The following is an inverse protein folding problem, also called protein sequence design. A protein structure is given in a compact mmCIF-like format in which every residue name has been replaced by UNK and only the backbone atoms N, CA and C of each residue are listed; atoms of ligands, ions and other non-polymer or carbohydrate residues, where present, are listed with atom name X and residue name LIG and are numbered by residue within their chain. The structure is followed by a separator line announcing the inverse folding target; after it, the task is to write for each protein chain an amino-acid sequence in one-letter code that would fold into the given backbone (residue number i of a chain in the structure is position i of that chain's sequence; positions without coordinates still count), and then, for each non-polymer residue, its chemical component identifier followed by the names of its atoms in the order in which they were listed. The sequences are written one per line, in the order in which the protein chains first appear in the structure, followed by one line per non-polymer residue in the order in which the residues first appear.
data_IF_138505445356
#
_entry.id   IF_138505445356
#
_cell.length_a   1.000
_cell.length_b   1.000
_cell.length_c   1.000
_cell.angle_alpha   90.00
_cell.angle_beta   90.00
_cell.angle_gamma   90.00
#
_symmetry.space_group_name_H-M   'P 1'
#
loop_
_entity.id
_entity.type
_entity.pdbx_description
1 polymer ?
#
# COMPACT_ATOMS: atom_id res chain seq x y z
N UNK A 1 -21.97 -4.26 24.63
CA UNK A 1 -21.02 -4.96 23.80
C UNK A 1 -19.74 -3.80 23.16
N UNK A 2 -19.83 -2.75 23.40
CA UNK A 2 -18.43 -1.72 22.36
C UNK A 2 -17.53 -2.03 23.39
N UNK A 3 -17.66 -2.27 24.56
CA UNK A 3 -16.20 -2.11 25.56
C UNK A 3 -15.49 -3.29 25.43
N UNK A 4 -15.77 -4.26 25.05
CA UNK A 4 -15.02 -5.42 24.93
C UNK A 4 -14.10 -5.62 23.60
N UNK A 5 -14.22 -5.06 22.86
CA UNK A 5 -13.27 -4.98 21.36
C UNK A 5 -12.55 -4.23 21.23
N UNK A 6 -12.73 -2.72 22.24
CA UNK A 6 -11.65 -1.40 22.83
C UNK A 6 -10.67 -2.01 23.63
N UNK A 7 -11.12 -3.40 24.40
CA UNK A 7 -9.84 -3.81 25.69
C UNK A 7 -8.77 -4.76 24.51
N UNK A 8 -9.63 -5.51 23.99
CA UNK A 8 -8.84 -6.57 23.27
C UNK A 8 -7.73 -5.69 22.00
N UNK A 9 -8.46 -5.01 21.61
CA UNK A 9 -7.93 -3.94 20.52
C UNK A 9 -5.67 -3.42 20.86
N UNK A 10 -6.25 -2.95 22.81
CA UNK A 10 -5.12 -1.94 23.70
C UNK A 10 -4.60 -3.02 24.18
N UNK A 11 -4.69 -4.30 24.37
CA UNK A 11 -3.79 -5.55 24.98
C UNK A 11 -2.42 -5.68 24.97
N UNK A 12 -2.43 -5.77 23.04
CA UNK A 12 -1.24 -6.09 22.29
C UNK A 12 -0.53 -4.86 21.54
N UNK A 13 0.01 -4.21 22.26
CA UNK A 13 0.88 -3.53 21.62
C UNK A 13 2.23 -4.34 21.83
N UNK A 14 2.84 -5.18 21.47
CA UNK A 14 4.05 -5.56 21.66
C UNK A 14 5.20 -4.04 21.65
N UNK A 15 5.39 -4.01 23.03
CA UNK A 15 7.09 -2.43 22.94
C UNK A 15 7.95 -2.81 22.02
N UNK A 16 8.08 -1.57 21.10
CA UNK A 16 8.71 -1.05 20.05
C UNK A 16 10.32 -1.67 19.94
N UNK A 17 10.59 -2.09 21.93
CA UNK A 17 12.02 -2.25 22.17
C UNK A 17 12.67 -3.34 22.04
N UNK A 18 12.21 -4.54 21.18
CA UNK A 18 12.32 -6.13 20.85
C UNK A 18 12.24 -6.39 19.36
N UNK A 19 12.08 -5.61 18.62
CA UNK A 19 12.28 -6.21 17.20
C UNK A 19 13.38 -7.07 16.95
N UNK A 20 13.40 -8.64 17.28
CA UNK A 20 13.83 -9.32 16.81
C UNK A 20 14.15 -9.46 15.35
N UNK A 21 15.69 -9.50 14.75
CA UNK A 21 15.44 -9.53 13.30
C UNK A 21 14.60 -10.23 12.41
N UNK A 22 14.26 -11.44 13.03
CA UNK A 22 13.06 -11.84 12.27
C UNK A 22 11.79 -11.68 12.30
N UNK A 23 11.46 -10.69 12.88
CA UNK A 23 10.45 -9.36 12.73
C UNK A 23 10.26 -8.73 11.99
N UNK A 24 11.74 -7.93 12.24
CA UNK A 24 12.19 -6.81 10.52
C UNK A 24 11.90 -7.66 9.53
N UNK A 25 12.59 -8.76 9.21
CA UNK A 25 12.66 -9.79 8.18
C UNK A 25 10.92 -9.65 7.54
N UNK A 26 9.98 -10.32 8.62
CA UNK A 26 8.80 -10.59 8.37
C UNK A 26 8.39 -8.96 7.66
N UNK A 27 8.67 -7.69 8.62
CA UNK A 27 7.78 -6.54 8.22
C UNK A 27 8.16 -6.34 6.86
N UNK A 28 9.14 -6.35 6.96
CA UNK A 28 10.26 -5.91 5.59
C UNK A 28 9.41 -6.87 4.25
N UNK A 29 9.11 -8.27 4.40
CA UNK A 29 8.43 -9.25 3.48
C UNK A 29 7.05 -9.01 3.37
N UNK A 30 6.37 -8.55 4.11
CA UNK A 30 4.73 -7.79 4.29
C UNK A 30 5.02 -6.61 3.14
N UNK A 31 5.44 -5.47 3.74
CA UNK A 31 6.20 -4.68 3.03
C UNK A 31 6.43 -4.78 1.39
N UNK A 32 7.50 -5.05 1.21
CA UNK A 32 7.47 -5.47 -0.52
C UNK A 32 6.55 -6.71 -1.17
N UNK A 33 5.95 -7.42 -0.53
CA UNK A 33 4.60 -8.02 -0.77
C UNK A 33 3.58 -7.34 -1.33
N UNK A 34 2.93 -6.37 -0.32
CA UNK A 34 1.97 -5.23 -0.41
C UNK A 34 2.36 -4.17 -1.67
N UNK A 35 3.71 -4.07 -1.62
CA UNK A 35 4.30 -3.33 -3.23
C UNK A 35 3.73 -3.63 -3.99
N UNK A 36 4.48 -4.76 -4.39
CA UNK A 36 4.75 -5.77 -5.48
C UNK A 36 2.87 -5.92 -6.19
N UNK A 37 2.22 -6.22 -4.94
CA UNK A 37 0.76 -6.80 -5.81
C UNK A 37 -0.21 -5.63 -5.78
N UNK A 38 0.26 -4.29 -4.93
CA UNK A 38 -0.49 -3.15 -5.16
C UNK A 38 -0.09 -2.89 -6.86
N UNK A 39 1.10 -2.57 -6.99
CA UNK A 39 1.81 -2.09 -8.37
C UNK A 39 1.01 -3.23 -9.74
N UNK A 40 0.47 -4.49 -8.99
CA UNK A 40 -0.20 -5.62 -9.97
C UNK A 40 -1.23 -5.27 -10.17
N UNK A 41 -1.86 -5.17 -9.16
CA UNK A 41 -3.45 -4.10 -9.02
C UNK A 41 -3.67 -3.13 -9.90
N UNK A 42 -3.10 -2.02 -9.44
CA UNK A 42 -3.10 -0.91 -10.25
C UNK A 42 -3.34 -1.13 -12.10
N UNK A 43 -1.68 -1.76 -12.58
CA UNK A 43 -1.64 -2.23 -13.45
C UNK A 43 -2.66 -2.97 -14.20
N UNK A 44 -3.29 -3.94 -13.81
CA UNK A 44 -4.38 -4.48 -14.22
C UNK A 44 -6.11 -3.60 -14.19
N UNK A 45 -6.03 -2.66 -12.99
CA UNK A 45 -7.09 -2.22 -13.40
C UNK A 45 -7.00 -0.47 -14.40
N UNK A 46 -5.59 -0.17 -14.78
CA UNK A 46 -5.59 0.58 -15.67
C UNK A 46 -5.66 -0.18 -17.22
N UNK A 47 -4.91 -1.49 -17.33
CA UNK A 47 -5.09 -1.85 -18.35
C UNK A 47 -6.82 -2.47 -18.89
N UNK A 48 -7.63 -2.25 -17.78
CA UNK A 48 -9.30 -2.50 -18.14
C UNK A 48 -9.66 -1.54 -18.83
N UNK A 49 -9.35 -0.26 -17.94
CA UNK A 49 -9.59 1.29 -18.68
C UNK A 49 -9.39 1.32 -19.59
N UNK A 50 -8.76 0.40 -20.35
CA UNK A 50 -8.16 0.69 -21.50
C UNK A 50 -8.45 -0.42 -22.95
N UNK A 51 -9.77 -0.98 -22.16
CA UNK A 51 -10.56 -2.48 -22.55
C UNK A 51 -11.68 -1.83 -23.53
N UNK A 52 -11.37 -2.10 -25.20
CA UNK A 52 -12.59 -1.85 -25.81
C UNK A 52 -13.81 -3.04 -25.58
N UNK A 53 -13.63 -3.99 -25.02
CA UNK A 53 -14.42 -4.94 -25.49
C UNK A 53 -14.86 -5.30 -23.63
N UNK A 54 -16.05 -5.60 -23.65
CA UNK A 54 -16.68 -5.68 -22.29
C UNK A 54 -16.11 -7.00 -21.46
N UNK A 55 -15.85 -7.95 -21.97
CA UNK A 55 -15.26 -9.32 -21.73
C UNK A 55 -13.97 -9.09 -20.89
N UNK A 56 -12.97 -8.34 -22.29
CA UNK A 56 -11.39 -7.84 -21.35
C UNK A 56 -11.43 -7.17 -20.29
N UNK A 57 -12.41 -5.62 -20.20
CA UNK A 57 -12.76 -5.14 -19.23
C UNK A 57 -12.62 -6.16 -17.88
N UNK A 58 -13.63 -6.87 -18.02
CA UNK A 58 -14.14 -7.75 -16.85
C UNK A 58 -13.06 -8.71 -16.29
N UNK A 59 -12.24 -9.11 -17.36
CA UNK A 59 -11.18 -10.02 -17.17
C UNK A 59 -9.91 -9.46 -16.19
N UNK A 60 -9.24 -8.09 -16.68
CA UNK A 60 -8.62 -7.21 -16.06
C UNK A 60 -9.10 -6.82 -14.63
N UNK A 61 -10.40 -6.64 -14.26
CA UNK A 61 -11.19 -6.26 -13.52
C UNK A 61 -10.56 -7.63 -12.03
N UNK A 62 -11.23 -8.53 -12.44
CA UNK A 62 -11.03 -9.79 -11.72
C UNK A 62 -9.63 -9.89 -11.57
N UNK A 63 -8.57 -10.04 -12.50
CA UNK A 63 -7.43 -10.47 -12.15
C UNK A 63 -7.04 -9.31 -11.28
N UNK A 64 -6.83 -7.76 -10.94
CA UNK A 64 -6.70 -6.65 -10.19
C UNK A 64 -7.86 -6.95 -8.92
N UNK A 65 -8.78 -7.62 -9.07
CA UNK A 65 -9.36 -8.27 -7.97
C UNK A 65 -8.75 -8.67 -6.60
N UNK A 66 -7.99 -9.95 -7.64
CA UNK A 66 -7.48 -10.89 -6.83
C UNK A 66 -6.21 -10.38 -6.00
N UNK A 67 -5.23 -9.53 -7.16
CA UNK A 67 -4.16 -8.32 -6.09
C UNK A 67 -4.45 -7.71 -5.44
N UNK A 68 -6.11 -7.16 -5.29
CA UNK A 68 -6.74 -6.30 -4.64
C UNK A 68 -6.41 -6.68 -3.10
N UNK A 69 -7.32 -7.85 -3.27
CA UNK A 69 -7.79 -9.06 -2.35
C UNK A 69 -5.88 -9.22 -1.12
N UNK A 70 -4.73 -9.71 -2.19
CA UNK A 70 -3.81 -9.77 -1.55
C UNK A 70 -2.98 -8.58 -1.00
N UNK A 71 -3.52 -7.41 -1.52
CA UNK A 71 -2.67 -5.87 -0.72
C UNK A 71 -3.79 -6.06 0.46
N UNK A 72 -4.86 -6.43 0.86
CA UNK A 72 -5.69 -6.19 2.16
C UNK A 72 -5.29 -7.04 3.04
N UNK A 73 -4.80 -8.36 2.50
CA UNK A 73 -4.18 -9.35 3.59
C UNK A 73 -3.13 -8.84 4.06
N UNK A 74 -2.26 -8.49 2.98
CA UNK A 74 -0.69 -7.79 3.54
C UNK A 74 -0.61 -6.96 4.40
N UNK A 75 -1.42 -6.13 4.49
CA UNK A 75 -1.91 -4.70 5.17
C UNK A 75 -2.45 -5.01 6.38
N UNK A 76 -3.28 -5.99 6.45
CA UNK A 76 -3.62 -6.80 7.71
C UNK A 76 -2.16 -6.88 8.57
N UNK A 77 -1.49 -8.13 7.83
CA UNK A 77 -0.49 -8.42 8.35
C UNK A 77 0.27 -7.01 8.86
N UNK A 78 0.32 -6.35 8.25
CA UNK A 78 1.36 -5.16 8.51
C UNK A 78 0.71 -4.42 9.90
N UNK A 79 -0.23 -3.95 10.24
CA UNK A 79 -1.59 -3.72 10.80
C UNK A 79 -1.03 -4.44 12.56
N UNK A 80 -0.65 -6.12 12.47
CA UNK A 80 -0.42 -6.76 13.12
C UNK A 80 0.81 -6.36 13.87
N UNK A 81 1.69 -6.23 13.57
CA UNK A 81 2.98 -5.38 13.86
C UNK A 81 3.14 -4.08 14.09
N UNK A 82 2.36 -3.15 13.18
CA UNK A 82 2.82 -1.63 13.50
C UNK A 82 1.37 -0.92 14.04
N UNK A 83 1.53 0.00 13.89
CA UNK A 83 0.30 1.09 14.46
C UNK A 83 -0.49 1.31 13.12
N UNK A 84 -1.33 1.05 12.96
CA UNK A 84 -2.58 1.99 12.04
C UNK A 84 -2.30 2.55 10.92
N UNK A 85 -1.50 4.25 11.72
CA UNK A 85 -0.96 5.20 11.03
C UNK A 85 0.36 4.77 10.23
N UNK A 86 1.15 3.82 11.03
CA UNK A 86 2.22 3.85 10.52
C UNK A 86 2.05 2.71 9.32
N UNK A 87 1.46 1.59 9.41
CA UNK A 87 1.15 0.98 8.18
C UNK A 87 0.17 1.48 6.94
N UNK A 88 -0.68 2.34 7.20
CA UNK A 88 -1.04 2.95 5.87
C UNK A 88 -0.27 4.64 5.42
N UNK A 89 0.82 4.83 6.62
CA UNK A 89 2.07 5.36 5.51
C UNK A 89 2.91 4.94 4.54
N UNK A 90 2.62 3.20 4.92
CA UNK A 90 3.67 2.42 4.34
C UNK A 90 3.29 2.00 2.96
N UNK A 91 1.81 1.29 3.81
CA UNK A 91 0.99 0.63 2.84
C UNK A 91 0.06 1.20 1.72
N UNK A 92 -0.06 2.49 1.64
CA UNK A 92 -0.77 3.77 0.74
C UNK A 92 0.14 4.30 0.50
N UNK A 93 1.04 5.12 1.35
CA UNK A 93 2.13 6.03 1.00
C UNK A 93 2.94 5.78 -0.06
N UNK A 94 3.96 4.86 0.13
CA UNK A 94 4.70 4.37 -0.41
C UNK A 94 4.05 3.58 -2.08
N UNK A 95 2.86 2.90 -1.96
CA UNK A 95 1.54 2.10 -2.93
C UNK A 95 1.45 3.28 -4.49
N UNK A 96 1.11 4.72 -3.39
CA UNK A 96 0.99 5.55 -4.64
C UNK A 96 2.19 5.66 -5.33
N UNK A 97 2.81 6.38 -4.45
CA UNK A 97 4.47 6.63 -5.59
C UNK A 97 5.16 5.63 -6.10
N UNK A 98 4.62 4.54 -5.96
CA UNK A 98 4.82 2.97 -6.67
C UNK A 98 4.25 3.24 -7.47
N UNK A 99 3.14 3.26 -7.40
CA UNK A 99 1.92 3.43 -8.56
C UNK A 99 2.15 4.61 -9.97
N UNK A 100 2.57 5.33 -9.37
CA UNK A 100 2.79 6.68 -10.15
C UNK A 100 4.47 6.32 -11.07
N UNK A 101 5.61 5.97 -10.42
CA UNK A 101 6.22 5.47 -10.78
C UNK A 101 6.33 4.15 -12.24
N UNK A 102 5.95 3.40 -10.85
CA UNK A 102 5.88 2.05 -11.86
C UNK A 102 5.15 1.70 -13.32
N UNK A 103 4.06 2.27 -12.86
CA UNK A 103 2.35 1.89 -13.36
C UNK A 103 2.44 2.77 -15.09
N UNK A 104 2.42 4.33 -14.02
CA UNK A 104 1.80 5.29 -15.11
C UNK A 104 2.91 5.68 -15.69
N UNK A 105 4.24 6.06 -15.49
CA UNK A 105 5.35 6.06 -16.13
C UNK A 105 6.04 5.32 -17.10
N UNK A 106 6.58 3.86 -16.71
CA UNK A 106 7.39 2.77 -16.88
C UNK A 106 6.27 1.99 -18.04
N UNK A 107 5.13 1.54 -17.69
CA UNK A 107 4.43 0.93 -17.94
C UNK A 107 3.12 1.43 -19.50
N UNK A 108 2.68 2.31 -18.69
CA UNK A 108 1.68 3.51 -19.33
C UNK A 108 2.53 4.72 -19.98
N UNK A 109 3.95 4.43 -20.32
CA UNK A 109 4.53 5.72 -20.98
C UNK A 109 3.79 7.33 -20.66
N UNK A 110 2.94 7.55 -19.38
CA UNK A 110 2.47 9.07 -19.55
C UNK A 110 3.58 9.83 -19.10
N UNK A 111 3.18 10.71 -19.93
CA UNK A 111 4.09 11.85 -19.67
C UNK A 111 3.80 12.90 -18.53
N UNK A 112 4.55 12.89 -17.34
CA UNK A 112 4.07 13.40 -16.38
C UNK A 112 4.67 15.17 -16.31
N UNK A 113 3.68 15.76 -16.23
CA UNK A 113 3.75 17.63 -15.98
C UNK A 113 4.66 17.67 -14.54
N UNK A 114 5.40 19.17 -14.65
CA UNK A 114 6.22 19.64 -13.49
C UNK A 114 5.31 19.66 -12.73
N UNK A 115 3.67 20.02 -12.43
CA UNK A 115 3.30 20.10 -10.93
C UNK A 115 3.01 18.84 -10.59
N UNK A 116 2.79 17.71 -11.28
CA UNK A 116 2.70 16.40 -10.99
C UNK A 116 3.47 15.89 -10.22
N UNK A 117 4.71 16.52 -10.62
CA UNK A 117 6.27 15.63 -10.23
C UNK A 117 6.06 16.37 -9.05
N UNK A 118 6.05 17.87 -9.12
CA UNK A 118 6.03 18.58 -7.81
C UNK A 118 4.69 18.03 -6.37
N UNK A 119 3.85 17.59 -6.77
CA UNK A 119 2.44 16.93 -6.07
C UNK A 119 3.28 15.36 -5.56
N UNK A 120 3.50 14.54 -6.39
CA UNK A 120 4.34 13.73 -5.91
C UNK A 120 5.16 14.02 -5.22
N UNK A 121 6.44 14.61 -4.72
CA UNK A 121 7.38 15.00 -4.01
C UNK A 121 7.03 15.67 -2.66
N UNK A 122 5.44 16.61 -3.00
CA UNK A 122 4.85 17.30 -1.71
C UNK A 122 4.48 16.01 -0.83
N UNK A 123 3.85 14.80 -1.26
CA UNK A 123 3.13 13.64 -0.98
C UNK A 123 3.98 12.34 -0.46
N UNK A 124 5.20 12.69 -0.65
CA UNK A 124 6.25 12.10 -0.19
C UNK A 124 6.50 12.65 0.95
N UNK A 125 6.97 13.90 0.98
CA UNK A 125 7.35 15.16 2.24
C UNK A 125 6.35 14.96 3.12
N UNK A 126 4.91 14.96 2.89
CA UNK A 126 4.22 14.56 3.99
C UNK A 126 3.82 13.42 4.79
N UNK A 127 4.42 11.75 3.89
CA UNK A 127 4.43 10.83 4.30
C UNK A 127 5.20 10.47 5.18
N UNK A 128 6.58 11.06 5.15
CA UNK A 128 7.77 11.34 5.90
C UNK A 128 7.48 12.04 7.29
N UNK A 129 6.83 13.05 7.29
CA UNK A 129 6.37 14.21 8.42
C UNK A 129 5.40 12.78 9.11
N UNK A 130 4.60 12.04 8.33
CA UNK A 130 3.66 11.50 9.50
C UNK A 130 4.14 10.42 9.85
N UNK A 131 5.11 10.11 9.66
CA UNK A 131 6.19 8.88 9.99
C UNK A 131 7.11 9.68 11.10
N UNK A 132 7.50 10.23 11.07
CA UNK A 132 8.23 10.54 11.97
C UNK A 132 7.39 11.27 13.33
N UNK A 133 6.44 12.26 13.30
CA UNK A 133 5.69 13.18 13.94
C UNK A 133 4.79 11.95 14.80
N UNK A 134 4.88 10.85 14.94
CA UNK A 134 4.24 9.61 15.77
C UNK A 134 5.00 9.04 16.66
N UNK A 135 6.08 10.01 17.05
CA UNK A 135 6.51 9.82 18.45
C UNK A 135 6.01 9.81 19.56
#
# INVERSE_FOLDING_TARGET
MGNRFLTAVRGTRPALAAVTGTTFAIVLGLVLVNQIVNVGATACFAASAHADKLRTFLFWQIVGGFFGLAVQLSFAGLVRFWSLTAANVIGIGVAFVSAQLFVAYLIFNESFQVPQWLGTAFVFVGLVLVAVGHR
#
